data_IF_717226479435
#
_entry.id   IF_717226479435
#
_cell.length_a   1.000
_cell.length_b   1.000
_cell.length_c   1.000
_cell.angle_alpha   90.00
_cell.angle_beta   90.00
_cell.angle_gamma   90.00
#
_symmetry.space_group_name_H-M   'P 1'
#
loop_
_entity.id
_entity.type
_entity.pdbx_description
1 polymer ?
#
# COMPACT_ATOMS: atom_id res chain seq x y z
N UNK A 1 5.62 8.35 34.24
CA UNK A 1 6.04 7.95 32.29
C UNK A 1 5.28 9.26 31.84
N UNK A 2 5.80 9.94 30.79
CA UNK A 2 4.93 10.46 29.96
C UNK A 2 4.74 10.12 28.86
N UNK A 3 3.41 9.91 28.68
CA UNK A 3 2.72 9.13 27.66
C UNK A 3 3.49 9.65 25.98
N UNK A 4 4.22 9.17 25.56
CA UNK A 4 4.93 9.64 24.15
C UNK A 4 3.91 9.89 23.32
N UNK A 5 3.25 11.18 22.99
CA UNK A 5 2.64 11.51 22.06
C UNK A 5 2.86 11.12 20.62
N UNK A 6 2.20 9.81 20.33
CA UNK A 6 2.10 9.03 18.96
C UNK A 6 1.66 10.65 17.90
N UNK A 7 2.97 11.26 17.81
CA UNK A 7 2.36 12.14 16.13
C UNK A 7 1.78 11.50 15.36
N UNK A 8 1.20 11.56 14.35
CA UNK A 8 0.31 10.94 13.53
C UNK A 8 1.04 11.03 12.26
N UNK A 9 2.15 10.19 12.33
CA UNK A 9 2.85 9.83 10.77
C UNK A 9 2.40 8.99 10.43
N UNK A 10 1.98 8.76 9.04
CA UNK A 10 1.60 7.55 8.54
C UNK A 10 2.61 6.61 8.19
N UNK A 11 2.09 5.68 8.20
CA UNK A 11 3.37 4.35 8.05
C UNK A 11 4.38 4.49 7.06
N UNK A 12 5.52 3.96 6.86
CA UNK A 12 6.55 4.04 5.41
C UNK A 12 6.13 3.46 4.32
N UNK A 13 5.53 2.87 4.34
CA UNK A 13 4.06 2.04 3.73
C UNK A 13 3.24 2.65 2.94
N UNK A 14 2.77 3.28 3.90
CA UNK A 14 1.57 4.27 3.05
C UNK A 14 2.04 5.82 2.72
N UNK A 15 3.44 6.48 2.87
CA UNK A 15 4.02 7.36 2.26
C UNK A 15 4.52 6.69 1.13
N UNK A 16 5.27 5.72 1.41
CA UNK A 16 5.45 5.11 -0.08
C UNK A 16 4.36 4.80 -1.33
N UNK A 17 3.31 4.75 -0.74
CA UNK A 17 2.05 4.02 -1.72
C UNK A 17 1.66 5.26 -2.29
N UNK A 18 1.70 6.74 -1.58
CA UNK A 18 1.24 7.48 -2.26
C UNK A 18 2.09 8.50 -2.96
N UNK A 19 3.41 8.20 -2.60
CA UNK A 19 4.07 9.10 -3.52
C UNK A 19 5.12 8.54 -4.45
N UNK A 20 5.14 7.32 -4.61
CA UNK A 20 6.21 6.06 -5.46
C UNK A 20 5.66 6.04 -6.94
N UNK A 21 6.10 6.41 -7.75
CA UNK A 21 5.55 5.73 -9.09
C UNK A 21 5.32 4.52 -9.03
N UNK A 22 4.23 3.76 -8.96
CA UNK A 22 3.68 2.38 -9.40
C UNK A 22 3.13 2.47 -9.95
N UNK A 23 2.84 3.06 -11.64
CA UNK A 23 2.18 2.72 -12.20
C UNK A 23 2.18 1.68 -13.50
N UNK A 24 3.75 0.80 -12.94
CA UNK A 24 3.54 -0.42 -13.95
C UNK A 24 2.37 -1.36 -12.55
N UNK A 25 1.84 -1.64 -11.97
CA UNK A 25 1.04 -2.17 -11.49
C UNK A 25 -0.46 -1.53 -11.41
N UNK A 26 -0.69 -0.88 -11.92
CA UNK A 26 -1.96 -0.34 -12.57
C UNK A 26 -3.29 -1.39 -12.58
N UNK A 27 -3.94 -1.13 -12.56
CA UNK A 27 -5.31 -2.52 -11.99
C UNK A 27 -4.89 -3.51 -10.62
N UNK A 28 -3.15 -3.53 -10.24
CA UNK A 28 -3.35 -4.64 -9.48
C UNK A 28 -3.76 -4.39 -7.86
N UNK A 29 -3.65 -5.63 -7.05
CA UNK A 29 -3.17 -5.25 -5.73
C UNK A 29 -1.50 -5.14 -5.85
N UNK A 30 -1.01 -4.62 -4.72
CA UNK A 30 0.24 -4.31 -4.29
C UNK A 30 0.52 -4.64 -2.96
N UNK A 31 1.43 -5.56 -2.38
CA UNK A 31 2.21 -5.71 -0.92
C UNK A 31 3.26 -5.04 -0.76
N UNK A 32 3.28 -4.21 0.11
CA UNK A 32 4.47 -3.33 0.22
C UNK A 32 4.72 -3.58 2.07
N UNK A 33 6.26 -3.38 2.32
CA UNK A 33 7.02 -3.36 2.57
C UNK A 33 7.84 -2.43 3.33
N UNK A 34 7.75 -2.04 4.30
CA UNK A 34 8.81 -0.45 4.52
C UNK A 34 8.77 0.29 3.10
N UNK A 35 9.46 0.45 1.97
CA UNK A 35 9.47 1.32 0.72
C UNK A 35 9.15 0.52 -0.67
N UNK A 36 9.13 -0.81 -0.26
CA UNK A 36 9.22 -1.68 -2.01
C UNK A 36 7.81 -2.10 -1.66
N UNK A 37 7.61 -2.49 -3.48
CA UNK A 37 6.49 -4.03 -3.56
C UNK A 37 6.99 -4.89 -3.78
N UNK A 38 7.02 -5.64 -3.34
CA UNK A 38 7.13 -7.31 -2.32
C UNK A 38 6.15 -8.55 -3.64
N UNK A 39 5.13 -7.87 -3.42
CA UNK A 39 3.88 -8.83 -4.30
C UNK A 39 2.99 -8.40 -5.00
N UNK A 40 2.59 -8.16 -6.36
CA UNK A 40 1.64 -8.03 -7.03
C UNK A 40 0.48 -8.84 -7.61
N UNK A 41 -0.60 -8.50 -7.82
CA UNK A 41 -1.39 -9.06 -8.55
C UNK A 41 -2.78 -8.72 -8.54
N UNK A 42 -4.00 -9.51 -9.12
CA UNK A 42 -5.33 -9.31 -9.55
C UNK A 42 -6.16 -9.63 -8.06
N UNK A 43 -5.43 -10.68 -6.89
CA UNK A 43 -6.16 -11.19 -6.31
C UNK A 43 -5.84 -10.61 -4.89
N UNK A 44 -6.37 -9.66 -3.73
CA UNK A 44 -5.79 -9.06 -2.56
C UNK A 44 -5.37 -10.07 -1.79
N UNK A 45 -6.11 -11.19 -1.15
CA UNK A 45 -5.58 -12.22 -0.33
C UNK A 45 -4.57 -13.29 -1.10
N UNK A 46 -4.26 -13.56 -2.27
CA UNK A 46 -3.15 -14.04 -2.95
C UNK A 46 -1.98 -13.31 -2.77
N UNK A 47 -1.94 -11.82 -3.00
CA UNK A 47 -0.94 -11.09 -2.69
C UNK A 47 -0.46 -11.17 -1.06
N UNK A 48 -1.39 -11.00 -0.65
CA UNK A 48 -0.51 -11.18 0.73
C UNK A 48 -0.03 -12.36 1.57
N UNK A 49 -1.09 -13.31 0.95
CA UNK A 49 -0.50 -14.43 1.41
C UNK A 49 1.06 -14.52 0.89
N UNK A 50 1.57 -13.92 -0.45
CA UNK A 50 2.57 -14.76 -0.61
C UNK A 50 3.81 -13.57 -0.09
N UNK A 51 3.42 -12.19 -0.03
CA UNK A 51 4.42 -11.23 0.77
C UNK A 51 4.55 -11.81 2.22
N UNK A 52 3.76 -12.37 2.90
CA UNK A 52 3.49 -12.88 4.28
C UNK A 52 4.45 -14.38 4.23
N UNK A 53 4.61 -14.94 3.05
CA UNK A 53 5.35 -16.14 2.93
C UNK A 53 6.91 -15.76 2.87
N UNK A 54 6.69 -14.19 1.90
CA UNK A 54 8.11 -14.11 2.14
C UNK A 54 8.67 -13.32 2.87
N UNK A 55 8.16 -12.72 3.83
CA UNK A 55 8.38 -11.63 5.06
C UNK A 55 7.63 -11.71 5.87
N UNK A 56 7.82 -13.13 6.96
CA UNK A 56 7.38 -13.40 7.70
C UNK A 56 6.93 -13.13 9.37
N UNK A 57 8.30 -11.92 9.00
CA UNK A 57 8.16 -11.09 10.65
C UNK A 57 7.52 -9.49 10.64
N UNK A 58 7.47 -9.61 9.16
CA UNK A 58 6.54 -8.05 8.34
C UNK A 58 5.08 -8.16 8.87
N UNK A 59 4.52 -7.36 8.92
CA UNK A 59 2.95 -7.54 8.06
C UNK A 59 3.00 -6.58 7.21
N UNK A 60 2.76 -7.12 5.84
CA UNK A 60 2.39 -6.32 4.28
C UNK A 60 1.38 -5.31 4.51
N UNK A 61 1.52 -3.85 4.26
CA UNK A 61 0.39 -3.32 3.97
C UNK A 61 0.16 -3.67 2.55
N UNK A 62 -1.55 -3.94 2.22
CA UNK A 62 -2.12 -3.85 0.80
C UNK A 62 -2.92 -2.67 0.26
N UNK A 63 -1.86 -2.14 -1.22
CA UNK A 63 -2.52 -1.29 -1.79
C UNK A 63 -3.62 -1.68 -2.80
N UNK A 64 -4.90 -1.15 -3.59
CA UNK A 64 -5.22 -1.15 -4.81
C UNK A 64 -5.04 -0.17 -5.67
N UNK A 65 -4.24 -0.21 -7.12
CA UNK A 65 -4.32 0.57 -7.78
C UNK A 65 -5.27 0.49 -8.79
N UNK A 66 -5.76 1.30 -9.33
CA UNK A 66 -6.77 2.03 -10.11
C UNK A 66 -6.14 1.38 -11.38
N UNK A 67 -7.09 1.22 -12.50
CA UNK A 67 -6.60 0.94 -13.63
C UNK A 67 -6.55 2.48 -14.05
N UNK A 68 -5.87 2.32 -15.24
CA UNK A 68 -5.32 3.50 -16.38
C UNK A 68 -6.60 4.36 -16.95
N UNK A 69 -7.81 3.63 -16.86
CA UNK A 69 -9.71 3.99 -17.21
C UNK A 69 -10.35 3.81 -15.99
N UNK A 70 -9.80 4.00 -14.32
CA UNK A 70 -10.50 3.81 -13.84
C UNK A 70 -10.60 5.79 -13.07
N UNK A 71 -11.72 6.12 -13.44
CA UNK A 71 -12.94 7.45 -12.65
C UNK A 71 -12.34 7.52 -10.71
N UNK A 72 -11.68 8.05 -10.67
CA UNK A 72 -11.38 8.85 -9.42
C UNK A 72 -12.02 9.75 -9.19
N UNK A 73 -13.39 10.00 -7.98
CA UNK A 73 -14.33 11.20 -7.74
C UNK A 73 -13.48 11.56 -6.71
N UNK A 74 -12.73 12.88 -7.27
CA UNK A 74 -11.87 13.77 -6.11
C UNK A 74 -13.35 15.25 -5.76
N UNK A 75 -13.98 14.84 -4.41
CA UNK A 75 -15.31 15.30 -4.31
C UNK A 75 -14.36 16.61 -3.32
N UNK A 76 -14.09 17.93 -3.77
CA UNK A 76 -13.66 18.83 -3.44
C UNK A 76 -14.78 19.41 -2.49
N UNK A 77 -14.68 19.23 -1.48
CA UNK A 77 -15.81 19.96 -0.42
C UNK A 77 -15.18 21.53 -0.39
N UNK A 78 -15.69 22.49 -0.97
CA UNK A 78 -15.68 24.02 -0.15
C UNK A 78 -16.78 24.01 1.26
#
# INVERSE_FOLDING_TARGET
>A
MPKRRRKNASSVEFDFFIRADLSRFAGQYVAIVGQKVVASGSNAQTVWKQAKRRFPSSTPTIGKLPRVETLVLCLLWR
#
